data_IF_908171465286
#
_entry.id   IF_908171465286
#
_cell.length_a   1.000
_cell.length_b   1.000
_cell.length_c   1.000
_cell.angle_alpha   90.00
_cell.angle_beta   90.00
_cell.angle_gamma   90.00
#
_symmetry.space_group_name_H-M   'P 1'
#
loop_
_entity.id
_entity.type
_entity.pdbx_description
1 polymer ?
#
# COMPACT_ATOMS: atom_id res chain seq x y z
N UNK A 1 -3.81 -5.96 -17.19
CA UNK A 1 -4.15 -4.36 -16.67
C UNK A 1 -3.14 -5.37 -15.04
N UNK A 2 -2.21 -4.73 -14.88
CA UNK A 2 -1.44 -5.22 -13.29
C UNK A 2 -2.06 -3.70 -12.24
N UNK A 3 -2.28 -4.10 -11.24
CA UNK A 3 -2.88 -3.40 -10.42
C UNK A 3 -2.18 -3.56 -8.45
N UNK A 4 -1.95 -3.11 -8.39
CA UNK A 4 -1.04 -3.33 -6.85
C UNK A 4 -1.48 -2.91 -6.00
N UNK A 5 -2.11 -3.08 -5.22
CA UNK A 5 -3.09 -2.11 -3.89
C UNK A 5 -1.50 -2.43 -2.73
N UNK A 6 -2.07 -1.76 -2.01
CA UNK A 6 -1.02 -0.91 -0.57
C UNK A 6 -2.25 -0.85 0.38
N UNK A 7 -1.88 -1.79 0.77
CA UNK A 7 -2.58 -2.15 2.63
C UNK A 7 -1.98 -2.46 3.44
N UNK A 8 -1.37 -1.16 4.71
CA UNK A 8 -0.42 -2.12 5.51
C UNK A 8 -1.33 -3.21 6.55
N UNK A 9 -2.58 -2.76 6.68
CA UNK A 9 -3.23 -3.78 7.57
C UNK A 9 -3.64 -5.17 6.88
N UNK A 10 -3.87 -5.14 6.09
CA UNK A 10 -4.49 -6.02 5.00
C UNK A 10 -5.49 -6.03 5.06
N UNK A 11 -6.12 -4.72 4.19
CA UNK A 11 -7.93 -4.34 4.63
C UNK A 11 -8.28 -4.37 3.48
N UNK A 12 -7.75 -5.17 2.85
CA UNK A 12 -8.39 -5.58 1.11
C UNK A 12 -9.38 -7.01 1.10
N UNK A 13 -10.26 -6.61 -0.01
CA UNK A 13 -11.42 -7.61 -0.02
C UNK A 13 -11.66 -7.02 -1.69
N UNK A 14 -12.08 -8.31 -2.57
CA UNK A 14 -12.11 -8.25 -3.93
C UNK A 14 -13.58 -7.38 -3.96
N UNK A 15 -14.59 -7.18 -3.31
CA UNK A 15 -15.42 -6.40 -3.18
C UNK A 15 -15.38 -4.71 -3.10
N UNK A 16 -14.01 -4.74 -2.76
CA UNK A 16 -13.76 -3.38 -2.54
C UNK A 16 -13.22 -3.05 -4.26
N UNK A 17 -12.82 -3.19 -4.76
CA UNK A 17 -12.68 -2.95 -6.64
C UNK A 17 -13.57 -4.03 -7.71
N UNK A 18 -14.58 -3.81 -7.36
CA UNK A 18 -15.89 -4.39 -8.55
C UNK A 18 -15.33 -3.97 -9.66
N UNK A 19 -15.83 -4.82 -10.59
CA UNK A 19 -15.93 -4.56 -12.19
C UNK A 19 -14.67 -4.26 -12.76
N UNK A 20 -13.51 -5.11 -12.42
CA UNK A 20 -12.21 -5.49 -12.72
C UNK A 20 -12.19 -6.10 -14.49
N UNK A 21 -11.60 -5.67 -14.93
CA UNK A 21 -11.53 -5.84 -16.59
C UNK A 21 -10.96 -7.66 -16.25
N UNK A 22 -11.33 -8.14 -17.24
CA UNK A 22 -10.87 -9.81 -17.44
C UNK A 22 -9.37 -9.62 -18.33
N UNK A 23 -8.68 -10.33 -16.98
CA UNK A 23 -7.54 -10.69 -16.72
C UNK A 23 -6.82 -9.98 -16.02
N UNK A 24 -7.54 -9.21 -15.45
CA UNK A 24 -6.59 -8.42 -14.41
C UNK A 24 -6.29 -8.66 -13.51
N UNK A 25 -5.01 -8.61 -12.89
CA UNK A 25 -3.87 -9.04 -12.01
C UNK A 25 -3.92 -8.11 -10.70
N UNK A 26 -4.31 -8.58 -9.31
CA UNK A 26 -4.02 -7.71 -8.04
C UNK A 26 -3.37 -8.52 -7.59
N UNK A 27 -2.26 -7.70 -7.05
CA UNK A 27 -1.29 -7.83 -6.07
C UNK A 27 -1.84 -7.17 -5.26
N UNK A 28 -1.08 -7.41 -4.01
CA UNK A 28 -2.13 -6.84 -2.90
C UNK A 28 -0.13 -6.78 -2.11
N UNK A 29 -0.14 -5.95 -1.45
CA UNK A 29 1.37 -5.75 -0.50
C UNK A 29 0.45 -5.07 0.46
N UNK A 30 1.25 -6.32 1.62
CA UNK A 30 0.40 -5.84 2.93
C UNK A 30 1.40 -6.12 3.96
N UNK A 31 1.40 -6.04 5.39
CA UNK A 31 2.39 -6.46 6.33
C UNK A 31 1.72 -7.63 7.31
N UNK A 32 0.31 -8.16 7.35
CA UNK A 32 -0.18 -9.11 7.43
C UNK A 32 -0.76 -9.58 6.52
N UNK A 33 -0.94 -10.79 6.75
CA UNK A 33 -1.94 -11.96 5.39
C UNK A 33 -3.52 -11.35 5.51
N UNK A 34 -4.42 -10.87 4.61
CA UNK A 34 -5.58 -10.12 4.69
C UNK A 34 -6.19 -12.18 4.25
N UNK A 35 -7.41 -12.07 5.52
CA UNK A 35 -7.86 -13.39 5.53
C UNK A 35 -9.24 -13.32 4.31
N UNK A 36 -9.08 -14.20 3.14
CA UNK A 36 -10.44 -14.40 2.28
C UNK A 36 -9.89 -13.75 0.93
N UNK A 37 -8.90 -13.14 0.38
CA UNK A 37 -8.28 -12.45 -0.52
C UNK A 37 -7.85 -13.68 -1.45
N UNK A 38 -8.29 -14.04 -2.27
CA UNK A 38 -7.72 -14.41 -3.79
C UNK A 38 -6.58 -13.68 -4.41
N UNK A 39 -6.20 -12.79 -4.24
CA UNK A 39 -5.16 -11.98 -4.74
C UNK A 39 -4.29 -12.43 -4.26
N UNK A 40 -2.99 -12.14 -5.36
CA UNK A 40 -1.59 -12.75 -4.31
C UNK A 40 -0.60 -11.59 -3.54
N UNK A 41 -0.88 -12.14 -2.62
CA UNK A 41 -0.53 -11.42 -1.20
C UNK A 41 1.34 -11.38 -1.12
N UNK A 42 1.68 -9.83 -1.56
CA UNK A 42 3.32 -10.19 -0.73
C UNK A 42 2.82 -9.54 0.18
N UNK A 43 4.01 -10.42 1.60
CA UNK A 43 4.51 -9.81 3.18
C UNK A 43 5.19 -9.12 2.94
N UNK A 44 4.95 -8.08 4.22
CA UNK A 44 6.30 -6.81 4.32
C UNK A 44 6.25 -7.45 5.68
N UNK A 45 7.65 -7.36 5.82
CA UNK A 45 8.56 -7.66 7.71
C UNK A 45 8.23 -6.22 8.35
N UNK A 46 6.90 -5.42 8.30
CA UNK A 46 6.61 -4.21 8.60
C UNK A 46 7.24 -3.89 10.38
N UNK A 47 7.03 -5.42 11.21
CA UNK A 47 7.66 -4.39 12.24
C UNK A 47 8.52 -5.28 13.19
N UNK A 48 9.88 -4.97 13.42
CA UNK A 48 10.29 -5.76 14.59
C UNK A 48 9.68 -5.42 16.02
N UNK A 49 10.04 -6.94 17.14
CA UNK A 49 8.91 -6.80 17.99
C UNK A 49 9.22 -5.65 19.07
N UNK A 50 10.20 -4.67 19.08
CA UNK A 50 10.31 -3.50 19.81
C UNK A 50 9.44 -2.29 19.03
N UNK A 51 10.20 -2.36 17.95
CA UNK A 51 9.18 -0.98 17.13
C UNK A 51 7.92 -1.21 17.24
N UNK A 52 6.94 -2.28 17.37
CA UNK A 52 5.37 -2.43 17.59
C UNK A 52 5.08 -2.45 18.97
N UNK A 53 6.44 -2.75 19.68
CA UNK A 53 5.32 -2.38 21.10
C UNK A 53 5.99 -0.44 21.33
N UNK A 54 6.89 0.00 20.92
CA UNK A 54 7.13 1.45 21.27
C UNK A 54 5.66 2.19 20.39
N UNK A 55 5.49 1.99 19.24
CA UNK A 55 3.85 1.93 18.28
C UNK A 55 2.67 1.73 19.39
N UNK A 56 2.70 0.82 19.71
CA UNK A 56 1.44 0.23 20.74
C UNK A 56 1.14 1.65 21.62
N UNK A 57 2.62 1.48 22.42
CA UNK A 57 2.58 2.51 23.77
C UNK A 57 2.22 3.82 23.45
N UNK A 58 2.51 4.55 22.38
CA UNK A 58 2.66 5.96 21.58
C UNK A 58 1.03 6.04 21.05
N UNK A 59 0.29 4.84 20.40
CA UNK A 59 -0.88 5.25 20.20
C UNK A 59 -2.17 5.52 21.53
N UNK A 60 -2.00 5.11 22.25
CA UNK A 60 -2.87 4.80 23.41
C UNK A 60 -2.92 6.57 23.73
N UNK A 61 -2.07 7.68 23.39
CA UNK A 61 -1.90 8.56 23.55
C UNK A 61 -1.98 9.87 22.73
N UNK A 62 -2.84 11.25 22.23
CA UNK A 62 -3.25 12.13 21.58
C UNK A 62 -1.67 12.75 20.82
N UNK A 63 -0.66 13.10 22.00
CA UNK A 63 0.83 13.32 21.73
C UNK A 63 1.86 12.35 21.36
N UNK A 64 1.36 11.14 22.03
CA UNK A 64 2.34 9.79 21.55
C UNK A 64 2.04 9.91 20.04
N UNK A 65 0.76 9.78 19.76
CA UNK A 65 0.41 9.47 18.24
C UNK A 65 0.83 10.58 17.22
N UNK A 66 1.22 12.08 18.07
CA UNK A 66 2.09 12.77 16.95
C UNK A 66 3.29 12.59 16.87
N UNK A 67 3.79 12.53 18.31
CA UNK A 67 5.21 12.21 18.48
C UNK A 67 6.02 11.33 17.56
N UNK A 68 5.68 10.36 17.81
CA UNK A 68 5.56 8.87 16.44
C UNK A 68 5.45 9.15 15.30
N UNK A 69 4.26 10.33 14.40
CA UNK A 69 4.80 10.13 13.40
C UNK A 69 5.87 11.19 13.00
N UNK A 70 6.68 12.09 13.93
CA UNK A 70 7.84 12.95 13.38
C UNK A 70 9.20 12.00 13.55
N UNK A 71 8.70 11.21 14.13
CA UNK A 71 10.23 9.77 14.08
C UNK A 71 9.79 9.14 12.50
N UNK A 72 11.06 8.07 12.07
CA UNK A 72 11.55 7.26 11.49
C UNK A 72 10.29 5.70 11.73
N UNK A 73 9.96 5.91 12.81
CA UNK A 73 8.15 4.93 13.09
C UNK A 73 7.57 4.76 12.81
N UNK A 74 7.14 5.91 11.96
CA UNK A 74 5.99 6.66 11.07
C UNK A 74 5.51 5.60 10.61
N UNK A 75 4.11 4.98 10.46
CA UNK A 75 3.65 3.77 9.99
C UNK A 75 3.74 3.48 7.85
N UNK A 76 3.69 5.04 8.09
CA UNK A 76 3.85 5.25 6.59
C UNK A 76 5.53 5.04 6.17
N UNK A 77 6.00 5.67 6.92
CA UNK A 77 7.85 5.77 6.23
C UNK A 77 8.23 4.39 7.03
N UNK A 78 7.52 3.57 7.87
CA UNK A 78 8.17 1.89 7.95
C UNK A 78 7.51 1.40 6.59
N UNK A 79 6.32 1.32 6.50
CA UNK A 79 5.90 0.56 5.00
C UNK A 79 6.53 0.93 3.64
N UNK A 80 7.19 2.26 3.66
CA UNK A 80 7.49 2.68 2.30
C UNK A 80 9.00 1.79 2.54
N UNK A 81 9.73 1.69 3.39
CA UNK A 81 11.11 1.16 3.86
C UNK A 81 10.84 -0.27 3.20
N UNK A 82 9.75 -1.01 4.19
CA UNK A 82 9.83 -2.31 3.78
C UNK A 82 8.99 -2.83 2.35
N UNK A 83 8.23 -1.48 1.63
CA UNK A 83 8.32 -2.08 0.10
C UNK A 83 9.65 -2.14 -0.75
N UNK A 84 9.87 -1.05 -0.24
CA UNK A 84 11.73 -1.15 -0.85
C UNK A 84 12.59 -2.33 -0.17
N UNK A 85 12.26 -2.32 0.98
CA UNK A 85 13.30 -3.55 0.80
C UNK A 85 13.27 -5.18 0.20
N UNK A 86 11.81 -5.08 0.27
CA UNK A 86 11.38 -6.45 -0.49
C UNK A 86 11.50 -6.61 -1.82
N UNK A 87 12.47 -7.86 -2.78
CA UNK A 87 12.93 -7.36 -4.19
C UNK A 87 10.96 -7.73 -4.83
N UNK A 88 10.04 -8.77 -4.59
CA UNK A 88 8.77 -8.87 -4.62
C UNK A 88 8.11 -7.45 -4.95
N UNK A 89 7.97 -7.00 -3.60
CA UNK A 89 7.41 -5.70 -3.91
C UNK A 89 7.28 -4.98 -4.51
N UNK A 90 9.20 -4.54 -4.53
CA UNK A 90 9.76 -3.58 -5.80
C UNK A 90 9.30 -4.06 -6.85
N UNK A 91 9.36 -5.05 -7.41
CA UNK A 91 9.20 -5.36 -8.52
C UNK A 91 7.58 -5.33 -9.22
N UNK A 92 6.88 -5.73 -8.25
CA UNK A 92 5.55 -5.91 -8.33
C UNK A 92 4.83 -3.91 -8.78
N UNK A 93 5.49 -3.34 -7.83
CA UNK A 93 5.40 -1.73 -8.16
C UNK A 93 5.76 -1.26 -9.21
N UNK A 94 7.05 -1.71 -9.86
CA UNK A 94 7.40 -1.17 -10.82
C UNK A 94 6.89 -1.30 -12.12
N UNK A 95 6.40 -2.51 -12.29
CA UNK A 95 5.40 -3.16 -13.18
C UNK A 95 3.89 -3.26 -13.17
N UNK A 96 3.33 -2.22 -11.74
CA UNK A 96 2.23 -2.03 -11.70
C UNK A 96 2.06 -0.95 -12.59
N UNK A 97 0.54 -0.84 -13.77
CA UNK A 97 0.31 -0.09 -14.06
C UNK A 97 -0.80 1.33 -13.15
N UNK A 98 -1.76 0.38 -12.12
CA UNK A 98 -2.23 1.48 -11.14
C UNK A 98 -1.39 0.96 -9.76
N UNK A 99 -1.64 2.27 -8.91
CA UNK A 99 -1.04 1.83 -7.71
C UNK A 99 -2.15 2.04 -6.79
N UNK A 100 -2.50 1.71 -5.72
CA UNK A 100 -3.80 2.15 -5.23
C UNK A 100 -2.90 1.92 -3.68
N UNK A 101 -3.63 3.42 -2.87
CA UNK A 101 -2.81 3.57 -1.10
C UNK A 101 -4.24 3.49 -1.11
N UNK A 102 -4.58 1.52 -0.55
CA UNK A 102 -6.09 1.79 0.45
C UNK A 102 -6.07 2.38 1.62
N UNK A 103 -5.05 2.41 2.42
CA UNK A 103 -4.77 2.84 4.31
C UNK A 103 -3.94 4.29 3.39
N UNK A 104 -4.34 5.09 4.77
CA UNK A 104 -3.52 6.68 4.77
C UNK A 104 -1.77 6.09 5.21
N UNK A 105 -1.49 5.36 5.83
CA UNK A 105 -0.16 5.02 5.47
C UNK A 105 0.28 4.53 4.42
N UNK A 106 -0.38 4.01 3.67
CA UNK A 106 -0.35 3.35 2.32
C UNK A 106 0.16 4.66 1.61
N UNK A 107 -0.96 5.69 1.21
CA UNK A 107 -0.30 6.56 1.02
C UNK A 107 0.68 7.69 0.75
N UNK A 108 1.70 7.66 1.99
CA UNK A 108 3.13 8.14 2.03
C UNK A 108 4.14 7.25 0.88
N UNK A 109 3.73 6.08 1.34
CA UNK A 109 4.79 4.61 0.07
C UNK A 109 4.28 4.59 -0.88
N UNK A 110 3.04 5.02 -1.24
CA UNK A 110 2.48 5.23 -2.61
C UNK A 110 3.15 6.43 -3.44
N UNK A 111 2.89 7.66 -3.04
CA UNK A 111 3.80 8.87 -3.29
C UNK A 111 4.94 9.06 -3.22
N UNK A 112 6.05 8.55 -2.93
CA UNK A 112 7.36 8.26 -2.68
C UNK A 112 7.49 7.18 -4.18
N UNK A 113 6.87 6.08 -4.31
CA UNK A 113 6.73 5.42 -5.35
C UNK A 113 6.31 6.33 -6.52
N UNK A 114 5.03 7.11 -6.76
CA UNK A 114 4.66 7.62 -7.71
C UNK A 114 5.84 8.45 -8.24
N UNK A 115 6.18 9.03 -7.22
CA UNK A 115 7.68 10.26 -7.27
C UNK A 115 8.86 9.89 -7.91
N UNK A 116 9.33 8.47 -7.59
CA UNK A 116 10.41 7.80 -8.20
C UNK A 116 10.34 7.24 -9.65
N UNK A 117 9.15 6.61 -9.87
CA UNK A 117 8.27 6.45 -11.33
C UNK A 117 8.56 7.45 -12.06
N UNK A 118 8.26 8.85 -11.87
CA UNK A 118 8.46 10.01 -12.65
C UNK A 118 9.78 10.69 -12.80
N UNK A 119 10.41 10.27 -11.39
CA UNK A 119 11.96 11.20 -12.02
C UNK A 119 12.82 9.83 -13.11
N UNK A 120 12.08 8.70 -12.88
CA UNK A 120 12.63 7.40 -14.09
C UNK A 120 12.38 7.36 -15.29
N UNK A 121 11.82 9.01 -15.61
CA UNK A 121 10.92 9.09 -17.14
C UNK A 121 8.88 8.29 -16.54
N UNK A 122 8.62 7.09 -15.90
CA UNK A 122 7.78 6.72 -16.23
C UNK A 122 6.56 7.39 -15.21
N UNK A 123 4.96 7.35 -15.93
CA UNK A 123 4.02 7.56 -15.07
C UNK A 123 3.60 6.86 -14.52
N UNK A 124 3.32 6.90 -13.19
CA UNK A 124 2.70 5.68 -12.32
C UNK A 124 1.23 6.22 -12.10
N UNK A 125 -0.29 5.96 -12.54
CA UNK A 125 -1.13 6.40 -11.82
C UNK A 125 -1.56 6.04 -10.24
N UNK A 126 -1.46 7.36 -9.68
CA UNK A 126 -1.82 6.59 -7.59
C UNK A 126 -2.97 7.02 -7.56
N UNK A 127 -3.96 6.22 -6.89
CA UNK A 127 -5.34 6.53 -6.60
C UNK A 127 -4.95 6.15 -5.07
N UNK A 128 -5.87 6.81 -4.37
CA UNK A 128 -6.15 7.11 -2.78
C UNK A 128 -7.30 6.51 -2.25
N UNK A 129 -7.83 5.64 -1.53
CA UNK A 129 -8.45 5.18 -0.85
C UNK A 129 -9.57 4.00 -2.07
N UNK A 130 -10.20 3.32 -1.94
CA UNK A 130 -10.88 2.46 -2.70
C UNK A 130 -12.14 2.79 -3.24
N UNK A 131 -12.73 4.01 -3.16
CA UNK A 131 -13.75 4.72 -3.64
C UNK A 131 -13.24 5.42 -5.10
N UNK A 132 -11.89 6.01 -4.71
CA UNK A 132 -11.33 6.46 -5.97
C UNK A 132 -10.76 5.65 -6.80
N UNK A 133 -10.16 4.47 -6.10
CA UNK A 133 -9.77 3.20 -7.00
C UNK A 133 -10.87 2.79 -7.84
N UNK A 134 -12.20 2.55 -7.46
CA UNK A 134 -12.86 2.12 -7.87
C UNK A 134 -13.72 2.53 -9.43
N UNK A 135 -13.54 4.06 -8.84
CA UNK A 135 -13.78 5.15 -10.48
C UNK A 135 -12.52 5.22 -11.15
N UNK A 136 -11.45 5.10 -10.57
CA UNK A 136 -10.83 4.71 -11.90
C UNK A 136 -10.46 3.34 -12.40
N UNK A 137 -10.60 2.56 -11.82
CA UNK A 137 -10.70 0.94 -12.61
C UNK A 137 -12.06 1.36 -13.70
N UNK A 138 -13.32 2.17 -12.80
CA UNK A 138 -14.54 2.31 -14.02
C UNK A 138 -13.95 2.86 -15.61
N UNK A 139 -13.22 3.63 -15.28
CA UNK A 139 -12.32 4.20 -16.45
C UNK A 139 -11.49 3.71 -17.53
N UNK A 140 -10.98 3.27 -17.05
CA UNK A 140 -9.71 2.35 -17.50
C UNK A 140 -10.60 1.23 -18.02
N UNK A 141 -11.65 0.37 -17.36
CA UNK A 141 -12.41 -0.50 -18.67
C UNK A 141 -13.42 -0.04 -19.41
N UNK A 142 -13.64 0.94 -19.52
CA UNK A 142 -14.24 1.44 -20.88
C UNK A 142 -13.15 1.84 -22.19
#
# INVERSE_FOLDING_TARGET
MHIVVLAPSAGFDEGSLPGLPDGARVTLIAGEQSAGSQAETILLPLHGGLAARLQSLASRSMPGRILIRLTPLDGGATFWRATRSVPSARAAIRTADVLVAAERDAAYAAWRWARAARQAGRDLPTVYGYPAARAAVERLAR
#
